data_IF_687271681005
#
_entry.id   IF_687271681005
#
_cell.length_a   1.000
_cell.length_b   1.000
_cell.length_c   1.000
_cell.angle_alpha   90.00
_cell.angle_beta   90.00
_cell.angle_gamma   90.00
#
_symmetry.space_group_name_H-M   'P 1'
#
loop_
_entity.id
_entity.type
_entity.pdbx_description
1 polymer ?
#
# COMPACT_ATOMS: atom_id res chain seq x y z
N UNK A 1 -30.06 -0.49 7.78
CA UNK A 1 -29.51 1.08 9.08
C UNK A 1 -30.25 0.70 10.01
N UNK A 2 -29.76 -0.06 11.37
CA UNK A 2 -29.98 -0.57 12.42
C UNK A 2 -29.68 0.50 13.35
N UNK A 3 -30.16 1.45 13.79
CA UNK A 3 -29.61 2.44 14.99
C UNK A 3 -30.09 1.36 16.50
N UNK A 4 -28.66 1.37 17.23
CA UNK A 4 -29.31 0.38 18.82
C UNK A 4 -29.88 1.02 19.24
N UNK A 5 -31.04 0.54 20.29
CA UNK A 5 -31.85 0.92 21.19
C UNK A 5 -31.00 1.17 22.28
N UNK A 6 -31.13 2.23 23.23
CA UNK A 6 -29.97 2.34 24.44
C UNK A 6 -30.59 1.49 25.34
N UNK A 7 -29.91 1.48 25.96
CA UNK A 7 -29.84 0.30 27.66
C UNK A 7 -30.56 1.05 28.43
N UNK A 8 -31.90 0.52 28.87
CA UNK A 8 -32.45 1.49 30.13
C UNK A 8 -31.07 0.53 31.37
N UNK A 9 -31.03 1.35 31.86
CA UNK A 9 -30.63 1.56 33.29
C UNK A 9 -31.45 1.77 34.18
N UNK A 10 -31.93 0.36 35.24
CA UNK A 10 -33.03 -0.25 35.98
C UNK A 10 -32.08 0.45 37.56
N UNK A 11 -32.20 1.54 37.49
CA UNK A 11 -31.70 2.18 39.61
C UNK A 11 -33.12 1.97 40.14
N UNK A 12 -33.29 1.04 40.80
CA UNK A 12 -34.15 0.67 42.18
C UNK A 12 -33.35 0.95 43.25
N UNK A 13 -33.55 2.27 43.92
CA UNK A 13 -33.17 2.21 45.55
C UNK A 13 -34.68 3.07 45.77
N UNK A 14 -35.13 2.43 46.88
CA UNK A 14 -36.10 3.08 47.89
C UNK A 14 -35.85 4.07 48.86
N UNK A 15 -36.22 5.16 48.98
CA UNK A 15 -36.56 5.41 50.40
C UNK A 15 -36.93 6.60 50.90
N UNK A 16 -38.29 6.76 51.67
CA UNK A 16 -38.68 7.76 52.58
C UNK A 16 -38.58 9.53 52.05
N UNK A 17 -39.47 9.94 52.23
CA UNK A 17 -40.83 10.51 52.77
C UNK A 17 -40.10 12.09 53.17
N UNK A 18 -41.41 12.73 53.33
CA UNK A 18 -41.85 14.02 53.90
C UNK A 18 -41.72 15.47 52.93
N UNK A 19 -43.03 15.62 52.79
CA UNK A 19 -43.61 16.96 52.13
C UNK A 19 -43.32 18.46 52.19
N UNK A 20 -43.27 18.54 51.21
CA UNK A 20 -44.45 20.57 51.55
C UNK A 20 -44.83 20.52 50.10
N UNK A 21 -45.70 21.00 50.38
CA UNK A 21 -46.90 21.46 48.85
C UNK A 21 -46.27 22.34 48.80
N UNK A 22 -46.12 23.13 47.55
CA UNK A 22 -46.25 24.66 47.27
C UNK A 22 -46.08 24.60 45.49
N UNK A 23 -47.21 24.48 45.43
CA UNK A 23 -48.09 25.04 43.96
C UNK A 23 -46.99 25.66 43.30
N UNK A 24 -46.73 26.07 42.08
CA UNK A 24 -46.32 27.11 41.45
C UNK A 24 -46.59 26.15 39.74
N UNK A 25 -47.71 26.76 38.96
CA UNK A 25 -47.77 26.28 38.16
C UNK A 25 -46.90 27.31 36.92
N UNK A 26 -46.02 26.62 36.22
CA UNK A 26 -45.19 27.00 35.17
C UNK A 26 -45.39 25.81 33.86
N UNK A 27 -46.22 26.34 33.24
CA UNK A 27 -46.45 25.56 31.43
C UNK A 27 -45.04 25.85 31.60
N UNK A 28 -43.71 25.62 30.83
CA UNK A 28 -42.55 25.85 30.13
C UNK A 28 -42.95 24.07 29.21
N UNK A 29 -43.46 24.25 28.11
CA UNK A 29 -43.59 22.91 27.01
C UNK A 29 -42.01 22.67 26.83
N UNK A 30 -40.90 21.96 27.38
CA UNK A 30 -39.93 21.49 27.11
C UNK A 30 -40.51 20.44 25.73
N UNK A 31 -39.79 21.44 24.40
CA UNK A 31 -40.11 20.42 23.35
C UNK A 31 -39.42 19.32 23.33
N UNK A 32 -39.97 18.26 23.38
CA UNK A 32 -38.81 17.24 23.61
C UNK A 32 -38.12 17.00 21.76
N UNK A 33 -36.94 17.68 22.07
CA UNK A 33 -35.91 17.38 20.68
C UNK A 33 -35.34 16.41 20.77
N UNK A 34 -36.12 15.47 20.34
CA UNK A 34 -35.25 14.23 20.05
C UNK A 34 -34.15 14.11 19.35
N UNK A 35 -33.28 14.75 19.97
CA UNK A 35 -31.72 14.52 19.33
C UNK A 35 -31.45 13.27 19.35
N UNK A 36 -31.74 12.25 18.31
CA UNK A 36 -30.70 11.22 18.11
C UNK A 36 -29.84 11.61 17.53
N UNK A 37 -28.67 11.72 18.27
CA UNK A 37 -27.15 12.11 18.38
C UNK A 37 -26.74 10.69 17.68
N UNK A 38 -26.50 10.73 16.24
CA UNK A 38 -25.72 9.61 15.61
C UNK A 38 -24.44 10.15 15.81
N UNK A 39 -23.17 9.02 16.30
CA UNK A 39 -22.11 9.86 15.87
C UNK A 39 -21.91 9.68 14.80
N UNK A 40 -20.92 10.29 13.97
CA UNK A 40 -20.80 10.05 12.76
C UNK A 40 -19.82 8.96 12.62
N UNK A 41 -20.34 8.14 11.77
CA UNK A 41 -19.74 7.19 11.34
C UNK A 41 -19.02 7.09 10.77
N UNK A 42 -17.44 6.40 11.81
CA UNK A 42 -16.16 6.54 11.65
C UNK A 42 -15.63 5.47 10.79
N UNK A 43 -16.12 5.51 8.89
CA UNK A 43 -15.46 4.89 7.81
C UNK A 43 -13.79 4.73 8.14
N UNK A 44 -13.65 3.04 8.80
CA UNK A 44 -12.03 2.66 8.72
C UNK A 44 -11.49 3.08 7.67
N UNK A 45 -10.08 3.51 7.85
CA UNK A 45 -9.42 3.69 6.91
C UNK A 45 -9.06 2.42 5.78
N UNK A 46 -9.62 2.23 4.31
CA UNK A 46 -9.22 1.02 3.53
C UNK A 46 -7.97 0.97 3.07
N UNK A 47 -7.04 -0.20 3.40
CA UNK A 47 -6.17 -0.56 3.21
C UNK A 47 -5.97 -0.80 1.84
N UNK A 48 -5.15 -0.60 0.91
CA UNK A 48 -4.99 -0.92 -0.05
C UNK A 48 -3.41 -1.66 -0.70
N UNK A 49 -3.41 -2.37 -1.21
CA UNK A 49 -2.38 -3.41 -2.20
C UNK A 49 -2.61 -3.06 -3.61
N UNK A 50 -1.21 -2.12 -3.88
CA UNK A 50 -0.95 -1.79 -5.28
C UNK A 50 0.27 -2.39 -5.81
N UNK A 51 0.18 -3.01 -7.34
CA UNK A 51 1.44 -3.24 -7.68
C UNK A 51 2.14 -2.44 -9.27
N UNK A 52 3.26 -1.96 -8.93
CA UNK A 52 3.87 -0.98 -10.35
C UNK A 52 4.87 -2.02 -10.67
N UNK A 53 5.24 -2.22 -11.88
CA UNK A 53 6.12 -3.11 -12.51
C UNK A 53 7.40 -1.65 -12.64
N UNK A 54 8.13 -1.81 -12.72
CA UNK A 54 9.83 -1.14 -13.24
C UNK A 54 10.05 -1.82 -13.93
N UNK A 55 10.08 -1.32 -15.29
CA UNK A 55 10.86 -2.08 -16.33
C UNK A 55 12.51 -1.92 -15.80
N UNK A 56 13.14 -3.10 -16.05
CA UNK A 56 14.65 -3.20 -15.60
C UNK A 56 15.77 -2.44 -16.51
N UNK A 57 15.46 -2.82 -18.26
CA UNK A 57 15.76 -1.76 -19.19
C UNK A 57 15.99 -0.83 -19.30
N UNK A 58 15.11 0.31 -18.35
CA UNK A 58 14.62 1.10 -17.86
C UNK A 58 15.21 1.65 -16.74
N UNK A 59 15.45 1.01 -15.86
CA UNK A 59 15.95 0.97 -14.48
C UNK A 59 18.06 1.00 -14.93
N UNK A 60 18.54 -0.13 -15.15
CA UNK A 60 20.10 -0.54 -15.06
C UNK A 60 19.87 -0.85 -16.37
N UNK A 61 21.62 -0.48 -16.85
CA UNK A 61 22.24 -0.82 -18.30
C UNK A 61 22.14 -2.79 -17.90
N UNK A 62 22.07 -3.17 -19.52
CA UNK A 62 21.93 -4.19 -19.84
C UNK A 62 22.86 -5.34 -19.33
N UNK A 63 22.24 -6.47 -17.93
CA UNK A 63 23.43 -7.45 -16.79
C UNK A 63 23.89 -7.14 -15.95
N UNK A 64 23.69 -5.84 -15.15
CA UNK A 64 23.64 -4.54 -14.60
C UNK A 64 22.56 -4.48 -13.45
N UNK A 65 23.32 -4.50 -12.38
CA UNK A 65 22.29 -4.13 -10.71
C UNK A 65 22.84 -3.13 -9.72
N UNK A 66 24.03 -2.22 -9.76
CA UNK A 66 24.44 -1.70 -8.92
C UNK A 66 23.57 -0.57 -9.18
N UNK A 67 24.42 0.46 -7.82
CA UNK A 67 23.71 1.58 -7.60
C UNK A 67 24.44 2.75 -8.94
N UNK A 68 25.82 2.07 -8.96
CA UNK A 68 26.24 2.61 -9.85
C UNK A 68 25.93 3.06 -11.45
N UNK A 69 25.51 1.47 -11.96
CA UNK A 69 24.68 1.49 -12.97
C UNK A 69 23.25 1.91 -13.35
N UNK A 70 22.41 2.51 -12.81
CA UNK A 70 21.13 3.12 -12.56
C UNK A 70 21.52 4.18 -13.68
N UNK A 71 20.08 4.65 -14.56
CA UNK A 71 20.59 5.16 -15.90
C UNK A 71 19.62 6.18 -15.32
N UNK A 72 19.74 7.25 -15.78
CA UNK A 72 19.56 8.90 -14.93
C UNK A 72 17.30 8.41 -15.63
N UNK A 73 17.01 7.67 -16.45
CA UNK A 73 15.71 7.77 -17.07
C UNK A 73 15.02 6.66 -15.65
N UNK A 74 15.84 5.57 -15.44
CA UNK A 74 15.42 5.17 -13.90
C UNK A 74 15.97 5.44 -12.75
N UNK A 75 16.71 6.72 -12.40
CA UNK A 75 16.61 7.78 -11.38
C UNK A 75 15.20 8.40 -10.87
N UNK A 76 14.93 8.86 -12.22
CA UNK A 76 13.51 9.82 -12.39
C UNK A 76 12.42 9.53 -12.29
N UNK A 77 12.77 7.91 -12.09
CA UNK A 77 11.30 6.92 -11.98
C UNK A 77 11.30 6.61 -10.86
N UNK A 78 12.70 6.12 -10.23
CA UNK A 78 12.28 6.16 -8.46
C UNK A 78 12.01 7.01 -7.85
N UNK A 79 12.83 8.08 -8.55
CA UNK A 79 12.40 9.51 -7.78
C UNK A 79 10.58 10.14 -7.73
N UNK A 80 10.19 9.29 -8.80
CA UNK A 80 8.59 9.38 -9.13
C UNK A 80 7.93 8.69 -8.25
N UNK A 81 8.94 7.99 -8.28
CA UNK A 81 8.08 6.62 -7.45
C UNK A 81 8.00 7.02 -5.35
N UNK A 82 9.33 7.50 -5.48
CA UNK A 82 9.18 8.13 -3.92
C UNK A 82 8.08 8.82 -3.34
N UNK A 83 8.19 10.00 -4.32
CA UNK A 83 7.66 11.11 -4.59
C UNK A 83 6.08 10.43 -4.16
N UNK A 84 5.02 9.66 -4.94
CA UNK A 84 4.04 8.58 -5.15
C UNK A 84 3.81 8.09 -3.93
N UNK A 85 4.35 7.46 -3.27
CA UNK A 85 4.30 7.24 -1.74
C UNK A 85 4.23 7.82 -0.44
N UNK A 86 5.15 9.17 -0.74
CA UNK A 86 5.29 10.01 0.43
C UNK A 86 3.92 10.80 0.20
N UNK A 87 3.36 11.35 -1.12
CA UNK A 87 2.38 12.45 -1.05
C UNK A 87 1.30 11.50 -1.54
N UNK A 88 0.90 10.61 -2.24
CA UNK A 88 0.33 9.86 -2.52
C UNK A 88 -0.67 9.13 -1.28
N UNK A 89 0.34 8.41 -0.22
CA UNK A 89 -0.15 7.67 0.76
C UNK A 89 -0.48 8.45 2.32
N UNK A 90 -1.58 8.24 3.01
CA UNK A 90 -1.78 8.72 4.79
C UNK A 90 -1.03 7.77 4.94
N UNK A 91 -0.38 6.64 5.05
CA UNK A 91 0.43 5.38 5.50
C UNK A 91 0.64 4.56 4.62
N UNK A 92 2.22 3.88 4.25
CA UNK A 92 2.33 3.29 3.74
C UNK A 92 3.00 1.94 4.69
N UNK A 93 2.26 0.71 4.89
CA UNK A 93 2.32 -0.34 6.03
C UNK A 93 3.51 -1.09 5.47
N UNK A 94 3.73 -1.37 4.06
CA UNK A 94 5.08 -2.25 3.66
C UNK A 94 5.07 -1.65 1.94
N UNK A 95 6.74 -2.32 1.79
CA UNK A 95 7.14 -1.67 0.28
C UNK A 95 7.24 -3.53 0.33
N UNK A 96 7.14 -4.43 -0.80
CA UNK A 96 7.66 -5.58 -1.15
C UNK A 96 8.47 -5.32 -2.93
N UNK A 97 9.60 -5.32 -2.82
CA UNK A 97 10.29 -5.46 -4.20
C UNK A 97 10.79 -6.93 -4.47
N UNK A 98 10.20 -7.51 -5.36
CA UNK A 98 10.46 -8.52 -6.48
C UNK A 98 10.95 -8.85 -7.89
N UNK A 99 12.58 -8.70 -7.85
CA UNK A 99 12.98 -8.90 -8.95
C UNK A 99 13.08 -10.03 -10.13
N UNK A 100 12.21 -9.88 -11.58
CA UNK A 100 11.92 -10.55 -12.08
C UNK A 100 13.46 -10.75 -13.76
N UNK A 101 14.06 -11.57 -13.79
CA UNK A 101 14.37 -11.46 -15.10
C UNK A 101 13.53 -12.39 -16.14
N UNK A 102 14.38 -12.38 -17.70
CA UNK A 102 13.97 -12.96 -18.21
C UNK A 102 14.11 -14.45 -18.68
N UNK A 103 14.00 -15.51 -19.36
CA UNK A 103 14.65 -16.97 -19.29
C UNK A 103 15.55 -17.29 -19.94
N UNK A 104 16.41 -16.11 -20.72
CA UNK A 104 17.91 -16.60 -21.34
C UNK A 104 18.58 -16.37 -19.81
N UNK A 105 19.07 -17.55 -19.95
CA UNK A 105 20.65 -17.76 -18.95
C UNK A 105 20.37 -18.87 -17.71
N UNK A 106 21.24 -18.71 -17.17
CA UNK A 106 21.06 -19.90 -15.70
C UNK A 106 19.90 -19.40 -15.23
N UNK A 107 19.18 -20.18 -14.08
CA UNK A 107 18.04 -19.87 -12.68
C UNK A 107 19.01 -19.04 -11.95
N UNK A 108 20.14 -19.96 -11.25
CA UNK A 108 20.66 -19.25 -9.88
C UNK A 108 21.16 -17.70 -10.37
N UNK A 109 21.79 -17.64 -11.48
CA UNK A 109 22.02 -16.37 -11.72
C UNK A 109 21.03 -15.35 -12.20
N UNK A 110 19.94 -15.71 -12.94
CA UNK A 110 18.99 -15.13 -12.82
C UNK A 110 18.05 -14.37 -11.82
N UNK A 111 18.60 -15.45 -10.70
CA UNK A 111 17.59 -15.47 -9.52
C UNK A 111 18.37 -14.27 -8.52
N UNK A 112 19.83 -14.41 -8.42
CA UNK A 112 20.91 -13.19 -8.05
C UNK A 112 20.88 -11.99 -8.55
N UNK A 113 20.47 -11.86 -9.74
CA UNK A 113 20.33 -10.56 -10.50
C UNK A 113 19.33 -10.16 -10.58
N UNK A 114 18.24 -10.56 -10.44
CA UNK A 114 16.75 -10.15 -9.80
C UNK A 114 16.74 -9.62 -8.26
N UNK A 115 17.37 -10.44 -7.75
CA UNK A 115 17.81 -10.10 -6.01
C UNK A 115 18.30 -8.60 -5.80
N UNK A 116 19.75 -8.58 -6.58
CA UNK A 116 20.86 -7.44 -6.51
C UNK A 116 20.03 -6.26 -7.31
N UNK A 117 19.05 -6.53 -8.01
CA UNK A 117 18.22 -5.30 -8.39
C UNK A 117 17.34 -4.68 -7.40
N UNK A 118 16.23 -5.85 -7.09
CA UNK A 118 15.57 -5.57 -6.26
C UNK A 118 16.27 -4.99 -4.73
N UNK A 119 17.21 -5.34 -3.85
CA UNK A 119 18.44 -4.71 -3.27
C UNK A 119 19.02 -2.97 -3.37
N UNK A 120 19.05 -2.92 -4.99
CA UNK A 120 19.47 -1.55 -5.46
C UNK A 120 18.81 -0.72 -5.32
N UNK A 121 17.23 -1.05 -6.03
CA UNK A 121 15.69 -0.37 -5.93
C UNK A 121 15.49 0.02 -4.21
N UNK A 122 16.01 -1.16 -3.37
CA UNK A 122 15.69 -0.48 -2.01
C UNK A 122 16.32 0.50 -1.29
N UNK A 123 17.66 0.40 -1.63
CA UNK A 123 18.66 1.09 -0.90
C UNK A 123 18.59 2.69 -1.80
N UNK A 124 18.08 2.49 -2.82
CA UNK A 124 18.01 3.79 -3.60
C UNK A 124 16.53 4.74 -3.09
N UNK A 125 15.50 3.67 -3.13
CA UNK A 125 14.51 4.87 -2.63
C UNK A 125 14.52 4.96 -0.59
N UNK A 126 15.05 3.99 0.00
CA UNK A 126 15.57 4.72 1.42
C UNK A 126 16.51 5.87 1.25
N UNK A 127 17.31 6.12 0.46
CA UNK A 127 18.12 7.35 0.27
C UNK A 127 17.23 8.22 0.21
N UNK A 128 16.23 8.30 -1.25
CA UNK A 128 15.13 9.22 -1.24
C UNK A 128 14.11 9.89 0.03
N UNK A 129 14.96 8.98 1.05
CA UNK A 129 13.54 9.34 2.65
C UNK A 129 12.46 8.34 2.43
N UNK A 130 12.42 7.62 1.60
CA UNK A 130 10.83 6.39 2.16
C UNK A 130 11.46 5.74 3.45
N UNK A 131 11.02 5.90 4.31
CA UNK A 131 10.81 5.25 5.55
C UNK A 131 9.62 3.98 5.77
N UNK A 132 9.08 3.89 5.46
CA UNK A 132 8.23 2.25 4.90
C UNK A 132 9.18 1.19 5.06
N UNK A 133 9.05 -0.30 6.01
CA UNK A 133 9.74 -1.43 5.91
C UNK A 133 9.62 -1.62 4.15
N UNK A 134 10.78 -1.95 3.50
CA UNK A 134 10.83 -2.51 2.40
C UNK A 134 11.53 -4.19 2.49
N UNK A 135 10.86 -4.99 1.90
CA UNK A 135 11.59 -6.30 1.67
C UNK A 135 11.83 -6.20 0.15
N UNK A 136 13.05 -7.08 0.27
CA UNK A 136 13.53 -7.31 -0.88
C UNK A 136 13.41 -8.91 -1.02
N UNK A 137 13.41 -9.35 -2.45
CA UNK A 137 13.14 -10.77 -2.97
C UNK A 137 13.48 -10.47 -4.23
N UNK A 138 13.90 -12.02 -4.82
CA UNK A 138 13.64 -12.56 -6.24
C UNK A 138 12.53 -13.90 -6.71
N UNK A 139 11.99 -13.75 -7.95
CA UNK A 139 11.60 -14.71 -8.39
C UNK A 139 12.20 -15.26 -9.73
N UNK A 140 13.69 -14.56 -10.10
CA UNK A 140 13.82 -14.92 -11.19
C UNK A 140 13.36 -14.88 -12.39
N UNK A 141 13.59 -15.99 -13.61
CA UNK A 141 12.72 -16.19 -14.55
C UNK A 141 11.24 -16.79 -14.38
N UNK A 142 11.33 -16.81 -13.13
CA UNK A 142 10.15 -18.25 -12.68
C UNK A 142 8.59 -17.95 -12.78
N UNK A 143 8.16 -16.20 -12.74
CA UNK A 143 7.00 -15.76 -13.18
C UNK A 143 7.30 -14.70 -13.98
N UNK A 144 7.20 -15.03 -15.67
CA UNK A 144 6.93 -14.33 -16.82
C UNK A 144 5.91 -14.00 -17.07
N UNK A 145 5.79 -12.81 -17.93
CA UNK A 145 4.41 -12.03 -18.02
C UNK A 145 4.28 -11.72 -19.43
N UNK A 146 5.32 -12.53 -20.43
CA UNK A 146 5.16 -12.65 -21.79
C UNK A 146 4.92 -14.49 -22.07
N UNK A 147 4.80 -14.40 -23.15
CA UNK A 147 3.77 -16.08 -23.71
C UNK A 147 5.38 -15.38 -25.39
N UNK A 148 6.55 -15.73 -25.34
CA UNK A 148 7.40 -15.60 -26.25
C UNK A 148 7.80 -16.65 -26.70
N UNK A 149 7.53 -17.30 -28.12
CA UNK A 149 8.24 -18.85 -28.49
C UNK A 149 9.72 -18.48 -28.70
N UNK A 150 10.59 -19.32 -29.09
CA UNK A 150 11.81 -19.56 -29.05
C UNK A 150 12.82 -19.91 -28.09
N UNK A 151 13.92 -20.46 -28.08
CA UNK A 151 14.76 -20.87 -27.31
C UNK A 151 16.22 -20.14 -27.66
N UNK A 152 16.66 -19.86 -28.94
CA UNK A 152 17.73 -18.90 -29.61
C UNK A 152 17.21 -17.53 -29.25
N UNK A 153 18.94 -17.26 -28.19
CA UNK A 153 18.84 -15.63 -28.03
C UNK A 153 18.65 -14.42 -29.15
N UNK A 154 17.83 -14.75 -29.92
CA UNK A 154 17.72 -13.68 -31.34
C UNK A 154 16.85 -12.32 -30.85
N UNK A 155 17.94 -11.03 -31.97
CA UNK A 155 17.15 -9.72 -31.03
C UNK A 155 15.11 -9.48 -30.96
N UNK A 156 14.87 -10.42 -31.43
CA UNK A 156 13.29 -10.34 -32.14
C UNK A 156 12.97 -10.86 -30.04
N UNK A 157 13.70 -12.47 -30.09
CA UNK A 157 13.31 -13.08 -28.68
C UNK A 157 13.32 -12.19 -27.91
N UNK A 158 14.80 -11.92 -27.53
CA UNK A 158 15.15 -10.68 -26.36
C UNK A 158 14.17 -9.36 -26.95
N UNK A 159 13.58 -9.25 -27.62
CA UNK A 159 12.66 -7.71 -27.70
C UNK A 159 11.18 -8.70 -26.80
N UNK A 160 10.47 -9.57 -27.28
CA UNK A 160 9.45 -9.83 -26.81
C UNK A 160 9.50 -10.47 -25.51
N UNK A 161 10.97 -10.30 -24.77
CA UNK A 161 11.04 -11.02 -23.50
C UNK A 161 11.08 -9.41 -22.40
N UNK A 162 11.45 -8.60 -22.97
CA UNK A 162 11.95 -7.61 -22.37
C UNK A 162 10.95 -7.12 -21.31
N UNK A 163 9.40 -7.20 -21.38
CA UNK A 163 8.58 -6.86 -20.18
C UNK A 163 8.64 -8.07 -18.65
N UNK A 164 9.41 -9.09 -19.17
CA UNK A 164 9.23 -10.32 -17.82
C UNK A 164 10.94 -9.52 -17.19
N UNK A 165 11.91 -8.67 -17.99
CA UNK A 165 12.94 -8.40 -17.14
C UNK A 165 12.24 -6.48 -16.36
N UNK A 166 11.80 -6.92 -15.11
CA UNK A 166 10.75 -6.06 -14.64
C UNK A 166 11.98 -5.95 -12.79
N UNK A 167 11.31 -5.09 -11.69
CA UNK A 167 11.19 -4.84 -10.68
C UNK A 167 9.46 -5.15 -10.08
N UNK A 168 9.21 -5.69 -9.59
CA UNK A 168 7.80 -5.71 -8.98
C UNK A 168 7.89 -5.04 -7.74
N UNK A 169 6.81 -3.67 -8.16
CA UNK A 169 7.06 -3.33 -6.39
C UNK A 169 5.18 -3.30 -5.88
N UNK A 170 5.43 -4.08 -5.23
CA UNK A 170 4.18 -4.19 -4.38
C UNK A 170 4.03 -2.93 -2.72
N UNK A 171 3.28 -2.69 -2.85
CA UNK A 171 2.90 -1.56 -1.81
C UNK A 171 1.37 -1.61 -1.04
N UNK A 172 1.48 -1.72 0.15
CA UNK A 172 0.47 -2.18 1.02
C UNK A 172 0.61 -0.96 1.86
N UNK A 173 -0.99 -0.08 2.19
CA UNK A 173 -1.23 1.11 3.15
C UNK A 173 -2.47 1.92 2.67
N UNK A 174 -2.59 2.66 3.40
CA UNK A 174 -4.02 3.94 3.21
C UNK A 174 -3.52 5.02 2.20
N UNK A 175 -4.70 4.55 1.12
CA UNK A 175 -4.24 6.14 0.16
C UNK A 175 -4.83 7.54 0.82
N UNK A 176 -4.34 8.38 0.43
CA UNK A 176 -5.14 9.48 0.33
C UNK A 176 -6.32 9.60 -0.60
N UNK A 177 -7.50 10.27 0.07
CA UNK A 177 -8.61 10.46 -1.10
C UNK A 177 -8.36 12.03 -2.38
#
# INVERSE_FOLDING_TARGET
>A
MKCFNGVKMNMQNKLIAVGLVLSLSGCAGVRDVNHKWCPPEVVAPVVVTERVNLAADALFNFDKASSTDLLPAGKATLEKLAATLQDGYVQVDKIALIGHTDRLGNDQYNYQLGLRRSETVKVYLQGLGVTAPITTSSAGETQPITNCEGVKPTPALKACLQPDRRVAVEITGVRKK
#
